data_IF_252177062475
#
_entry.id   IF_252177062475
#
_cell.length_a   1.000
_cell.length_b   1.000
_cell.length_c   1.000
_cell.angle_alpha   90.00
_cell.angle_beta   90.00
_cell.angle_gamma   90.00
#
_symmetry.space_group_name_H-M   'P 1'
#
loop_
_entity.id
_entity.type
_entity.pdbx_description
1 polymer ?
#
# COMPACT_ATOMS: atom_id res chain seq x y z
N UNK A 1 5.86 6.71 -1.86
CA UNK A 1 4.77 6.03 -2.87
C UNK A 1 3.92 7.15 -3.33
N UNK A 2 3.73 6.70 -4.42
CA UNK A 2 2.18 7.97 -5.32
C UNK A 2 1.28 6.51 -5.10
N UNK A 3 0.14 7.21 -4.96
CA UNK A 3 -1.06 6.64 -5.32
C UNK A 3 -2.04 7.32 -6.24
N UNK A 4 -2.63 6.86 -7.19
CA UNK A 4 -3.21 7.18 -8.16
C UNK A 4 -4.59 6.67 -7.94
N UNK A 5 -5.92 7.03 -8.29
CA UNK A 5 -7.19 6.77 -9.07
C UNK A 5 -7.61 7.18 -9.71
N UNK A 6 -8.75 7.11 -10.45
CA UNK A 6 -9.45 7.97 -11.56
C UNK A 6 -9.74 9.44 -10.99
N UNK A 7 -9.80 9.49 -9.85
CA UNK A 7 -9.99 10.83 -9.07
C UNK A 7 -9.39 11.96 -8.55
N UNK A 8 -8.28 11.24 -8.25
CA UNK A 8 -6.92 11.78 -7.48
C UNK A 8 -5.88 11.35 -7.51
N UNK A 9 -5.00 11.71 -7.04
CA UNK A 9 -3.52 11.19 -6.28
C UNK A 9 -2.86 11.93 -5.05
N UNK A 10 -2.24 10.59 -4.60
CA UNK A 10 -1.47 11.52 -3.31
C UNK A 10 -0.15 10.90 -3.03
N UNK A 11 0.60 11.92 -2.13
CA UNK A 11 1.81 11.00 -2.08
C UNK A 11 1.86 10.57 -0.75
N UNK A 12 2.36 9.33 -0.14
CA UNK A 12 2.76 9.11 1.35
C UNK A 12 3.52 7.94 1.78
N UNK A 13 3.68 7.08 2.83
CA UNK A 13 4.70 6.47 2.74
C UNK A 13 3.98 5.36 3.41
N UNK A 14 4.46 4.21 3.42
CA UNK A 14 3.99 2.79 3.89
C UNK A 14 5.40 2.21 4.22
N UNK A 15 4.86 1.32 6.25
CA UNK A 15 5.84 0.56 6.08
C UNK A 15 5.81 -1.23 5.65
N UNK A 16 7.25 -0.94 5.08
CA UNK A 16 7.31 -2.36 4.77
C UNK A 16 7.40 -3.91 5.64
N UNK A 17 6.76 -4.50 5.32
CA UNK A 17 6.45 -5.44 6.56
C UNK A 17 5.80 -7.16 5.70
N UNK A 18 5.81 -8.37 6.25
CA UNK A 18 5.05 -9.35 5.18
C UNK A 18 4.11 -10.34 6.40
N UNK A 19 3.48 -9.14 6.94
CA UNK A 19 2.58 -9.77 8.25
C UNK A 19 1.37 -9.43 7.19
N UNK A 20 1.01 -8.54 6.33
CA UNK A 20 -0.48 -8.76 5.63
C UNK A 20 -0.16 -9.62 4.24
N UNK A 21 -0.28 -10.80 4.49
CA UNK A 21 -0.28 -11.80 3.24
C UNK A 21 -1.47 -12.55 2.64
N UNK A 22 -1.77 -12.12 1.25
CA UNK A 22 -2.91 -12.14 0.52
C UNK A 22 -1.99 -12.79 -0.98
N UNK A 23 -2.85 -13.57 -1.76
CA UNK A 23 -2.60 -13.59 -3.54
C UNK A 23 -2.85 -12.77 -3.92
N UNK A 24 -3.44 -11.44 -4.20
CA UNK A 24 -3.82 -10.36 -4.80
C UNK A 24 -2.98 -9.18 -4.34
N UNK A 25 -3.12 -8.45 -5.35
CA UNK A 25 -2.42 -7.30 -5.10
C UNK A 25 -3.02 -6.02 -4.10
N UNK A 26 -3.01 -6.31 -2.85
CA UNK A 26 -4.14 -5.18 -1.69
C UNK A 26 -3.13 -4.70 -0.94
N UNK A 27 -3.77 -3.46 -1.12
CA UNK A 27 -3.94 -2.04 -0.40
C UNK A 27 -4.63 -1.83 1.08
N UNK A 28 -4.39 -1.62 2.56
CA UNK A 28 -5.07 -1.33 3.27
C UNK A 28 -4.79 0.61 3.14
N UNK A 29 -6.02 1.28 2.68
CA UNK A 29 -6.15 2.80 2.68
C UNK A 29 -6.76 3.32 3.97
N UNK A 30 -5.96 3.76 4.61
CA UNK A 30 -6.93 4.60 5.68
C UNK A 30 -7.70 5.71 5.10
N UNK A 31 -8.79 6.14 5.57
CA UNK A 31 -10.21 6.82 5.33
C UNK A 31 -9.99 8.12 4.54
N UNK A 32 -8.96 8.63 5.34
CA UNK A 32 -8.78 10.31 4.48
C UNK A 32 -7.84 10.09 3.59
N UNK A 33 -6.72 9.41 3.48
CA UNK A 33 -6.65 8.66 1.57
C UNK A 33 -7.33 8.36 1.37
N UNK A 34 -8.36 7.40 1.31
CA UNK A 34 -9.65 7.12 0.58
C UNK A 34 -10.35 8.21 -0.14
N UNK A 35 -10.50 9.38 0.98
CA UNK A 35 -11.54 10.46 0.39
C UNK A 35 -10.22 11.59 -0.56
N UNK A 36 -9.05 11.67 -0.27
CA UNK A 36 -8.61 12.28 -1.63
C UNK A 36 -8.27 11.41 -2.65
N UNK A 37 -8.36 9.97 -2.43
CA UNK A 37 -8.38 9.12 -4.25
C UNK A 37 -10.19 9.50 -4.47
N UNK A 38 -10.52 9.99 -3.67
CA UNK A 38 -12.03 9.53 -4.05
C UNK A 38 -13.19 8.16 -4.13
N UNK A 39 -12.09 7.63 -3.24
CA UNK A 39 -12.55 5.86 -3.16
C UNK A 39 -13.47 6.12 -1.65
N UNK A 40 -13.91 7.14 -1.08
CA UNK A 40 -14.84 7.63 0.09
C UNK A 40 -15.58 8.99 -0.16
N UNK A 41 -16.85 8.46 0.20
CA UNK A 41 -17.91 7.09 0.66
C UNK A 41 -17.65 5.88 -0.48
N UNK A 42 -17.49 5.27 -0.12
CA UNK A 42 -17.24 4.03 -1.60
C UNK A 42 -18.23 3.96 -2.52
N UNK A 43 -17.70 4.22 -3.78
CA UNK A 43 -18.52 4.49 -4.88
C UNK A 43 -18.96 3.43 -5.58
N UNK A 44 -18.18 1.84 -5.37
CA UNK A 44 -18.55 1.03 -5.98
C UNK A 44 -17.65 -0.20 -4.71
N UNK A 45 -18.22 -0.37 -3.64
CA UNK A 45 -17.36 -1.55 -2.72
C UNK A 45 -18.35 -2.44 -2.53
N UNK A 46 -17.78 -3.72 -2.60
CA UNK A 46 -17.86 -4.43 -1.47
C UNK A 46 -17.62 -5.01 -0.23
N UNK A 47 -18.47 -5.44 0.81
CA UNK A 47 -18.31 -5.37 2.00
C UNK A 47 -17.33 -6.89 2.53
N UNK A 48 -16.35 -6.93 2.47
CA UNK A 48 -15.43 -8.05 2.23
C UNK A 48 -15.24 -8.43 3.91
N UNK A 49 -15.13 -9.90 4.38
CA UNK A 49 -14.93 -10.21 5.75
C UNK A 49 -13.51 -10.14 5.28
N UNK A 50 -12.42 -10.15 5.93
CA UNK A 50 -10.91 -10.39 6.12
C UNK A 50 -10.58 -11.04 7.28
N UNK A 51 -9.54 -11.65 7.45
CA UNK A 51 -9.43 -12.46 8.46
C UNK A 51 -8.20 -11.47 8.97
N UNK A 52 -8.04 -10.59 9.92
CA UNK A 52 -6.64 -10.50 10.44
C UNK A 52 -6.13 -10.98 11.67
N UNK A 53 -5.20 -10.41 11.92
CA UNK A 53 -4.14 -11.16 12.91
C UNK A 53 -5.59 -10.42 14.40
N UNK A 54 -6.40 -9.87 14.51
CA UNK A 54 -7.58 -9.12 15.43
C UNK A 54 -8.21 -9.90 15.19
N UNK A 55 -8.81 -11.08 14.29
CA UNK A 55 -9.83 -10.92 13.96
C UNK A 55 -10.56 -10.86 13.03
N UNK A 56 -11.74 -11.39 12.25
CA UNK A 56 -12.50 -10.77 11.24
C UNK A 56 -13.11 -9.52 11.32
N UNK A 57 -12.75 -8.62 10.35
CA UNK A 57 -13.11 -7.65 10.00
C UNK A 57 -13.64 -6.91 8.58
N UNK A 58 -15.65 -6.89 9.21
CA UNK A 58 -15.85 -6.09 7.71
C UNK A 58 -14.82 -4.67 6.96
N UNK A 59 -14.75 -5.11 5.77
CA UNK A 59 -14.02 -3.58 5.43
C UNK A 59 -14.26 -3.80 3.64
N UNK A 60 -14.43 -1.96 3.29
CA UNK A 60 -15.08 -1.84 1.91
C UNK A 60 -13.99 -2.32 1.06
N UNK A 61 -13.91 -3.31 0.03
CA UNK A 61 -13.09 -3.71 -1.28
C UNK A 61 -13.04 -3.13 -2.63
N UNK A 62 -12.56 -2.60 -3.02
CA UNK A 62 -12.61 -1.96 -4.11
C UNK A 62 -11.80 -2.48 -4.73
N UNK A 63 -11.79 -3.36 -5.78
CA UNK A 63 -10.87 -3.57 -6.92
C UNK A 63 -10.28 -3.46 -7.84
N UNK A 64 -8.86 -3.45 -8.19
CA UNK A 64 -8.61 -2.95 -9.33
C UNK A 64 -8.33 -1.35 -9.26
N UNK A 65 -8.40 -0.46 -8.21
CA UNK A 65 -8.87 0.90 -8.07
C UNK A 65 -7.66 1.83 -7.68
N UNK A 66 -6.84 1.45 -7.25
CA UNK A 66 -5.22 2.43 -7.21
C UNK A 66 -4.10 1.86 -7.77
N UNK A 67 -3.60 2.77 -8.59
CA UNK A 67 -2.32 2.61 -9.41
C UNK A 67 -1.26 3.23 -8.03
N UNK A 68 -0.09 2.43 -8.10
CA UNK A 68 0.60 2.11 -7.41
C UNK A 68 2.31 2.44 -7.38
N UNK A 69 2.91 3.74 -7.89
CA UNK A 69 4.40 3.82 -8.14
C UNK A 69 4.91 4.23 -6.79
N UNK A 70 5.93 3.16 -6.74
CA UNK A 70 7.82 3.67 -5.15
C UNK A 70 7.90 5.07 -5.92
N UNK A 71 8.11 6.01 -5.57
CA UNK A 71 9.19 7.37 -6.30
C UNK A 71 9.94 7.45 -5.09
N UNK A 72 11.21 7.63 -5.71
CA UNK A 72 12.32 8.24 -5.21
C UNK A 72 13.30 9.16 -6.01
N UNK A 73 13.78 10.48 -5.64
CA UNK A 73 14.57 11.55 -6.28
C UNK A 73 15.37 10.56 -7.49
N UNK A 74 15.72 9.53 -7.64
CA UNK A 74 16.70 9.09 -8.78
C UNK A 74 15.89 8.62 -9.62
N UNK A 75 14.56 7.80 -8.94
CA UNK A 75 13.97 6.35 -9.82
C UNK A 75 12.57 6.30 -9.33
N UNK A 76 11.76 5.86 -10.23
CA UNK A 76 10.86 5.21 -9.93
C UNK A 76 10.59 3.78 -10.00
N UNK A 77 9.57 2.96 -9.85
CA UNK A 77 9.13 1.55 -9.59
C UNK A 77 8.35 1.66 -11.18
N UNK A 78 8.23 0.61 -11.29
CA UNK A 78 7.03 0.58 -11.91
C UNK A 78 5.72 0.45 -11.34
N UNK A 79 4.64 1.15 -12.04
CA UNK A 79 3.31 1.06 -11.87
C UNK A 79 2.38 -0.26 -11.70
N UNK A 80 2.04 -0.49 -10.45
CA UNK A 80 1.18 -1.79 -10.54
C UNK A 80 -0.34 -1.23 -10.13
N UNK A 81 -1.31 -1.95 -10.24
CA UNK A 81 -2.65 -1.82 -10.38
C UNK A 81 -3.34 -2.74 -8.69
N UNK A 82 -3.35 -2.01 -7.65
CA UNK A 82 -3.83 -3.08 -6.41
C UNK A 82 -5.14 -2.82 -6.42
N UNK A 83 -5.90 -3.48 -5.48
CA UNK A 83 -7.66 -3.27 -4.97
C UNK A 83 -6.90 -2.60 -4.10
N UNK A 84 -8.35 -1.59 -3.66
CA UNK A 84 -7.98 -0.70 -2.03
C UNK A 84 -9.21 -1.70 -1.08
N UNK A 85 -8.57 -1.47 0.43
CA UNK A 85 -9.29 -2.12 1.07
C UNK A 85 -9.30 -0.72 2.27
N UNK A 86 -10.52 -0.37 2.62
CA UNK A 86 -10.71 1.14 2.98
C UNK A 86 -10.66 0.67 4.35
N UNK A 87 -10.12 1.09 5.24
CA UNK A 87 -10.02 1.16 6.54
C UNK A 87 -10.14 2.76 7.61
N UNK A 88 -11.04 2.20 8.36
CA UNK A 88 -11.62 3.40 9.69
C UNK A 88 -10.72 3.60 10.57
N UNK A 89 -9.60 2.13 10.43
CA UNK A 89 -8.92 2.00 11.78
C UNK A 89 -7.38 2.07 11.96
N UNK A 90 -6.80 1.83 10.49
CA UNK A 90 -5.76 2.02 9.84
C UNK A 90 -5.45 3.44 10.13
N UNK A 91 -3.72 4.05 10.32
CA UNK A 91 -3.79 5.39 9.76
C UNK A 91 -2.52 5.61 8.88
N UNK A 92 -2.11 4.34 8.27
CA UNK A 92 -0.81 4.48 7.36
C UNK A 92 -1.11 2.99 6.29
N UNK A 93 -0.92 3.93 5.00
CA UNK A 93 -1.65 2.79 3.86
C UNK A 93 -0.22 1.37 4.07
N UNK A 94 -1.23 0.29 4.12
CA UNK A 94 -0.70 -1.03 4.44
C UNK A 94 -0.41 -1.55 2.83
N UNK A 95 0.80 -2.32 2.73
CA UNK A 95 0.98 -3.13 1.55
C UNK A 95 0.90 -4.66 1.64
N UNK A 96 0.44 -5.40 1.23
CA UNK A 96 0.93 -6.75 1.23
C UNK A 96 1.98 -7.21 1.03
N UNK A 97 2.57 -8.55 1.04
CA UNK A 97 3.56 -9.38 1.04
C UNK A 97 3.77 -8.77 -0.36
N UNK A 98 2.49 -9.76 -1.77
CA UNK A 98 2.46 -9.74 -3.04
C UNK A 98 2.80 -8.19 -3.09
N UNK A 99 2.10 -7.18 -3.15
CA UNK A 99 2.33 -5.90 -3.65
C UNK A 99 4.15 -5.56 -3.62
N UNK A 100 4.43 -6.37 -2.22
CA UNK A 100 5.88 -5.57 -2.42
C UNK A 100 6.72 -6.24 -3.65
N UNK A 101 6.54 -7.52 -3.25
CA UNK A 101 6.94 -8.38 -4.34
C UNK A 101 7.19 -8.16 -5.61
N UNK A 102 5.77 -8.04 -5.79
CA UNK A 102 5.44 -7.25 -7.58
C UNK A 102 6.31 -5.82 -7.67
N UNK A 103 6.78 -5.43 -6.44
CA UNK A 103 7.11 -3.71 -6.97
C UNK A 103 8.36 -4.37 -7.48
N UNK A 104 9.26 -5.74 -6.56
CA UNK A 104 10.70 -5.83 -6.23
C UNK A 104 11.27 -4.87 -5.43
N UNK A 105 10.67 -5.15 -4.43
CA UNK A 105 11.07 -4.43 -3.32
C UNK A 105 12.11 -5.85 -1.85
N UNK A 106 13.56 -4.94 -2.25
CA UNK A 106 14.01 -6.30 -1.02
C UNK A 106 13.96 -5.79 0.66
N UNK A 107 13.72 -5.96 1.68
CA UNK A 107 13.66 -5.59 2.95
C UNK A 107 15.05 -5.81 3.42
N UNK A 108 15.74 -5.16 3.91
CA UNK A 108 17.31 -5.64 4.02
C UNK A 108 17.78 -5.90 5.60
N UNK A 109 16.50 -4.15 6.51
CA UNK A 109 16.51 -4.10 8.35
C UNK A 109 15.37 -3.77 8.11
N UNK A 110 14.36 -4.17 8.75
CA UNK A 110 13.45 -3.89 9.02
C UNK A 110 13.08 -2.46 10.03
N UNK A 111 13.74 -3.05 10.88
CA UNK A 111 13.75 -1.60 12.46
C UNK A 111 14.48 -0.69 12.29
N UNK A 112 15.85 -0.74 11.43
CA UNK A 112 16.21 0.27 10.96
C UNK A 112 15.97 1.46 9.17
N UNK A 113 14.40 0.54 8.89
CA UNK A 113 14.26 1.06 7.88
C UNK A 113 15.25 1.16 6.08
N UNK A 114 16.27 -0.31 6.40
CA UNK A 114 16.95 -0.42 5.60
C UNK A 114 16.17 -1.30 4.35
N UNK A 115 16.17 -0.67 3.02
CA UNK A 115 15.79 -1.59 1.52
C UNK A 115 16.28 -1.21 0.47
N UNK A 116 16.20 -1.85 -0.64
CA UNK A 116 16.37 -1.51 -2.36
C UNK A 116 15.89 -2.08 -3.13
N UNK A 117 15.58 -1.76 -3.85
CA UNK A 117 14.77 -2.15 -5.27
C UNK A 117 16.00 -3.68 -5.74
N UNK A 118 15.07 -4.73 -6.19
CA UNK A 118 15.74 -5.82 -6.40
C UNK A 118 16.68 -5.49 -7.62
N UNK A 119 18.33 -6.16 -7.71
CA UNK A 119 18.67 -6.12 -8.49
C UNK A 119 19.81 -4.48 -8.47
N UNK A 120 19.51 -3.91 -7.86
CA UNK A 120 20.26 -2.15 -6.87
C UNK A 120 21.25 -2.65 -6.08
N UNK A 121 23.06 -2.18 -6.34
CA UNK A 121 23.22 -2.00 -5.28
C UNK A 121 23.09 -1.11 -4.54
N UNK A 122 22.43 -0.24 -4.63
CA UNK A 122 22.15 1.14 -4.06
C UNK A 122 20.70 0.57 -2.28
N UNK A 123 21.41 1.02 -1.33
CA UNK A 123 20.65 0.67 -0.24
C UNK A 123 19.90 2.02 0.27
N UNK A 124 18.88 2.14 0.19
CA UNK A 124 18.11 3.17 0.65
C UNK A 124 17.70 2.97 1.97
N UNK A 125 16.98 4.08 2.68
CA UNK A 125 16.53 4.40 3.99
C UNK A 125 15.25 5.38 3.86
N UNK A 126 14.13 4.01 4.52
CA UNK A 126 12.97 4.80 4.66
C UNK A 126 12.68 5.90 5.53
N UNK A 127 11.83 6.73 5.34
CA UNK A 127 11.27 7.86 5.81
C UNK A 127 10.95 7.30 7.28
N UNK A 128 11.00 7.69 9.05
CA UNK A 128 9.99 7.82 9.91
C UNK A 128 8.97 9.02 10.01
N UNK A 129 8.21 8.29 10.53
CA UNK A 129 7.14 9.10 11.05
C UNK A 129 7.43 9.61 12.44
N UNK A 130 7.60 11.29 12.24
CA UNK A 130 7.59 11.40 13.64
C UNK A 130 6.78 11.20 14.47
#
# INVERSE_FOLDING_TARGET
MRLESSKGGVETIAPLNTGFTTDTLDIYVPHLIAEDLGLWPPPNAVLEALDTAGGEILSYFIPNSVKLTVVEPDRASKTVLCNAIVSTHEREVLLSDAVIEELEIEILSPKTGLWRFKGEAKVRKGVQHR
#
